data_IF_822371533141
#
_entry.id   IF_822371533141
#
_cell.length_a   1.000
_cell.length_b   1.000
_cell.length_c   1.000
_cell.angle_alpha   90.00
_cell.angle_beta   90.00
_cell.angle_gamma   90.00
#
_symmetry.space_group_name_H-M   'P 1'
#
loop_
_entity.id
_entity.type
_entity.pdbx_description
1 polymer ?
#
# COMPACT_ATOMS: atom_id res chain seq x y z
N UNK A 1 15.25 13.23 11.63
CA UNK A 1 15.47 11.97 12.27
C UNK A 1 16.63 10.90 11.07
N UNK A 2 15.95 10.84 9.89
CA UNK A 2 16.38 9.52 9.39
C UNK A 2 17.85 9.55 8.79
N UNK A 3 18.70 10.31 8.86
CA UNK A 3 19.96 10.27 8.02
C UNK A 3 20.70 10.18 9.50
N UNK A 4 22.09 9.47 9.10
CA UNK A 4 22.07 8.43 8.18
C UNK A 4 21.45 7.09 8.06
N UNK A 5 20.81 6.81 9.07
CA UNK A 5 21.12 5.54 9.57
C UNK A 5 19.07 4.73 9.33
N UNK A 6 18.50 5.73 8.37
CA UNK A 6 16.78 5.44 8.04
C UNK A 6 15.40 5.53 9.00
N UNK A 7 14.80 5.84 8.71
CA UNK A 7 13.01 6.22 9.43
C UNK A 7 13.20 5.69 11.16
N UNK A 8 12.86 5.84 12.00
CA UNK A 8 12.75 4.89 13.18
C UNK A 8 11.33 5.63 13.53
N UNK A 9 11.27 6.53 14.67
CA UNK A 9 10.25 7.12 15.55
C UNK A 9 9.04 7.95 14.38
N UNK A 10 9.29 7.98 13.34
CA UNK A 10 7.87 8.23 12.41
C UNK A 10 7.90 6.99 11.93
N UNK A 11 7.67 5.98 12.44
CA UNK A 11 7.30 4.97 12.18
C UNK A 11 7.05 3.75 12.81
N UNK A 12 7.66 3.47 13.75
CA UNK A 12 7.16 2.33 14.66
C UNK A 12 6.15 3.06 15.97
N UNK A 13 5.45 4.06 15.75
CA UNK A 13 4.24 4.43 16.70
C UNK A 13 3.45 3.75 16.54
N UNK A 14 2.85 3.48 15.15
CA UNK A 14 1.56 2.17 14.40
C UNK A 14 2.21 2.08 13.59
N UNK A 15 1.85 0.60 13.10
CA UNK A 15 1.45 0.23 12.05
C UNK A 15 0.44 -0.97 12.19
N UNK A 16 -0.87 -1.01 11.17
CA UNK A 16 -2.23 -1.92 11.26
C UNK A 16 -1.60 -2.27 10.41
N UNK A 17 -2.23 -3.99 10.13
CA UNK A 17 -2.45 -5.49 8.97
C UNK A 17 -3.84 -5.75 9.41
N UNK A 18 -4.10 -6.11 7.73
CA UNK A 18 -6.00 -6.42 8.13
C UNK A 18 -5.65 -8.10 8.97
N UNK A 19 -6.68 -8.58 9.56
CA UNK A 19 -7.35 -9.88 9.96
C UNK A 19 -7.18 -10.85 9.43
N UNK A 20 -7.26 -11.23 7.72
CA UNK A 20 -6.96 -11.97 7.14
C UNK A 20 -5.96 -12.25 6.27
N UNK A 21 -5.28 -13.11 6.48
CA UNK A 21 -4.26 -13.55 5.49
C UNK A 21 -4.82 -14.18 4.32
N UNK A 22 -4.79 -13.56 3.12
CA UNK A 22 -4.74 -14.25 1.78
C UNK A 22 -4.07 -14.96 1.44
N UNK A 23 -3.80 -16.51 1.23
CA UNK A 23 -3.19 -17.24 0.47
C UNK A 23 -2.18 -17.27 -0.50
N UNK A 24 -1.29 -17.66 -0.95
CA UNK A 24 -0.37 -17.28 -2.20
C UNK A 24 -1.37 -18.32 -2.94
N UNK A 25 -1.72 -19.46 -2.79
CA UNK A 25 -2.68 -20.21 -3.70
C UNK A 25 -3.69 -19.89 -4.22
N UNK A 26 -4.54 -18.92 -3.06
CA UNK A 26 -6.17 -18.07 -3.69
C UNK A 26 -5.47 -17.15 -4.58
N UNK A 27 -4.05 -16.28 -4.71
CA UNK A 27 -3.83 -15.42 -5.25
C UNK A 27 -3.09 -15.79 -6.77
N UNK A 28 -3.29 -17.13 -7.02
CA UNK A 28 -2.66 -17.61 -8.12
C UNK A 28 -3.25 -16.80 -9.53
N UNK A 29 -4.36 -17.61 -9.57
CA UNK A 29 -5.19 -17.02 -10.96
C UNK A 29 -5.10 -15.56 -11.24
N UNK A 30 -4.56 -14.71 -10.21
CA UNK A 30 -4.38 -13.37 -10.70
C UNK A 30 -3.14 -12.69 -10.64
N UNK A 31 -2.34 -13.58 -11.13
CA UNK A 31 -0.53 -13.77 -11.93
C UNK A 31 -0.85 -12.77 -12.94
N UNK A 32 0.03 -12.05 -13.18
CA UNK A 32 0.38 -12.04 -14.01
C UNK A 32 1.89 -11.62 -14.65
N UNK A 33 2.25 -11.73 -15.89
CA UNK A 33 3.98 -10.96 -16.31
C UNK A 33 4.58 -9.97 -15.56
N UNK A 34 5.50 -10.05 -15.25
CA UNK A 34 6.15 -8.89 -14.04
C UNK A 34 6.97 -8.41 -15.37
N UNK A 35 7.15 -7.17 -15.95
CA UNK A 35 8.04 -6.62 -16.37
C UNK A 35 8.61 -5.18 -16.20
N UNK A 36 9.57 -4.82 -16.71
CA UNK A 36 10.22 -3.70 -16.56
C UNK A 36 9.78 -2.44 -17.72
N UNK A 37 9.92 -1.32 -17.64
CA UNK A 37 9.86 -0.03 -18.66
C UNK A 37 11.08 -0.79 -19.85
N UNK A 38 11.01 -0.61 -21.00
CA UNK A 38 11.69 -1.07 -21.65
C UNK A 38 13.55 -0.19 -21.76
N UNK A 39 13.57 1.19 -21.01
CA UNK A 39 14.45 1.94 -21.09
C UNK A 39 15.36 1.51 -19.37
N UNK A 40 15.02 0.41 -18.76
CA UNK A 40 15.68 0.03 -17.28
C UNK A 40 16.23 -0.94 -17.53
N UNK A 41 17.57 -0.53 -16.50
CA UNK A 41 18.20 -1.84 -16.30
C UNK A 41 17.72 -2.85 -16.06
N UNK A 42 17.95 -3.96 -16.62
CA UNK A 42 17.82 -5.67 -16.25
C UNK A 42 18.16 -5.86 -15.42
N UNK A 43 17.83 -6.88 -13.99
CA UNK A 43 17.70 -7.25 -12.62
C UNK A 43 19.22 -8.07 -12.64
N UNK A 44 20.30 -8.25 -11.68
CA UNK A 44 21.44 -9.05 -11.82
C UNK A 44 20.68 -10.76 -11.87
N UNK A 45 21.12 -11.66 -11.85
CA UNK A 45 20.74 -12.92 -12.82
C UNK A 45 19.88 -13.40 -11.30
N UNK A 46 20.30 -12.87 -10.05
CA UNK A 46 19.39 -13.47 -8.85
C UNK A 46 18.36 -12.84 -8.31
N UNK A 47 18.12 -12.13 -9.37
CA UNK A 47 16.65 -11.38 -9.12
C UNK A 47 15.86 -11.62 -9.85
N UNK A 48 16.17 -12.95 -10.82
CA UNK A 48 15.56 -12.72 -12.22
C UNK A 48 15.19 -14.75 -12.62
N UNK A 49 14.28 -14.51 -13.13
CA UNK A 49 14.01 -15.92 -13.67
C UNK A 49 13.06 -16.27 -14.59
N UNK A 50 12.89 -17.34 -15.76
CA UNK A 50 11.58 -17.55 -16.30
C UNK A 50 9.77 -17.35 -15.20
N UNK A 51 10.17 -17.70 -14.63
CA UNK A 51 8.78 -17.75 -13.66
C UNK A 51 8.13 -16.32 -13.47
N UNK A 52 9.52 -15.50 -12.76
CA UNK A 52 8.85 -13.92 -12.45
C UNK A 52 8.58 -13.65 -13.48
N UNK A 53 9.36 -13.92 -14.48
CA UNK A 53 8.51 -13.10 -16.42
C UNK A 53 7.15 -13.16 -16.46
N UNK A 54 6.78 -14.34 -16.39
CA UNK A 54 5.72 -15.15 -16.48
C UNK A 54 4.79 -14.69 -15.92
N UNK A 55 4.86 -14.91 -14.57
CA UNK A 55 3.88 -15.09 -13.15
C UNK A 55 3.94 -14.05 -12.35
N UNK A 56 5.24 -13.39 -11.92
CA UNK A 56 6.00 -12.62 -11.21
C UNK A 56 4.74 -11.29 -10.38
N UNK A 57 3.96 -10.87 -11.44
CA UNK A 57 3.19 -9.71 -10.66
C UNK A 57 2.03 -10.73 -10.19
N UNK A 58 1.08 -9.41 -9.79
CA UNK A 58 0.18 -9.77 -8.83
C UNK A 58 -1.03 -8.87 -9.30
N UNK A 59 -1.77 -9.23 -9.40
CA UNK A 59 -2.96 -7.81 -9.60
C UNK A 59 -3.92 -7.74 -8.07
N UNK A 60 -3.56 -7.33 -7.25
CA UNK A 60 -4.31 -6.85 -6.36
C UNK A 60 -5.24 -5.26 -6.40
N UNK A 61 -5.98 -4.78 -6.80
CA UNK A 61 -6.90 -3.76 -6.43
C UNK A 61 -6.92 -3.20 -5.44
N UNK A 62 -6.11 -1.98 -4.94
CA UNK A 62 -5.79 -1.45 -3.52
C UNK A 62 -6.71 0.18 -3.76
N UNK A 63 -7.30 0.30 -2.35
CA UNK A 63 -7.99 1.88 -2.60
C UNK A 63 -7.87 1.92 -0.60
N UNK A 64 -7.39 3.41 -1.09
CA UNK A 64 -7.26 4.35 0.52
C UNK A 64 -8.64 5.08 0.44
N UNK A 65 -9.24 5.12 1.85
CA UNK A 65 -10.39 6.31 2.28
C UNK A 65 -10.28 6.81 3.03
N UNK A 66 -10.99 7.85 2.99
CA UNK A 66 -10.71 8.63 4.27
C UNK A 66 -12.09 9.65 4.62
N UNK A 67 -12.73 9.00 6.34
CA UNK A 67 -13.71 9.53 6.69
C UNK A 67 -13.27 10.43 8.14
N UNK A 68 -13.77 11.45 7.84
CA UNK A 68 -13.22 12.40 9.16
C UNK A 68 -14.40 12.71 10.23
N UNK A 69 -14.42 12.96 11.39
CA UNK A 69 -15.37 13.31 12.09
C UNK A 69 -16.63 13.81 11.98
N UNK A 70 -16.40 15.35 10.85
CA UNK A 70 -17.42 16.14 10.75
C UNK A 70 -18.26 15.30 9.38
N UNK A 71 -17.56 14.39 8.41
CA UNK A 71 -18.02 13.55 7.03
C UNK A 71 -19.10 12.69 7.69
N UNK A 72 -18.91 12.13 9.21
CA UNK A 72 -19.56 11.06 9.66
C UNK A 72 -20.32 11.77 10.73
N UNK A 73 -20.44 13.12 11.09
CA UNK A 73 -21.32 13.79 12.08
C UNK A 73 -22.43 13.78 10.57
N UNK A 74 -22.19 14.44 9.60
CA UNK A 74 -23.03 14.95 8.26
C UNK A 74 -23.43 13.80 7.29
N UNK A 75 -23.21 12.73 7.95
CA UNK A 75 -23.51 11.57 7.24
C UNK A 75 -23.28 11.14 6.05
N UNK A 76 -22.11 11.95 5.67
CA UNK A 76 -21.70 12.04 4.13
C UNK A 76 -21.02 10.54 3.63
N UNK A 77 -20.32 10.21 4.32
CA UNK A 77 -19.91 8.84 4.03
C UNK A 77 -18.40 8.88 4.06
N UNK A 78 -17.57 8.13 3.58
CA UNK A 78 -16.11 8.47 3.33
C UNK A 78 -15.59 8.32 1.92
N UNK A 79 -14.63 9.39 1.79
CA UNK A 79 -14.46 9.72 0.68
C UNK A 79 -13.15 8.56 -0.08
N UNK A 80 -13.14 8.16 -1.19
CA UNK A 80 -12.18 8.01 -2.11
C UNK A 80 -11.00 8.28 -2.01
N UNK A 81 -10.09 8.58 -1.47
CA UNK A 81 -8.25 9.32 -1.91
C UNK A 81 -7.55 8.54 -3.08
N UNK A 82 -7.41 7.37 -3.00
CA UNK A 82 -6.61 7.13 -4.27
C UNK A 82 -7.28 5.38 -4.55
N UNK A 83 -7.01 5.14 -5.50
CA UNK A 83 -7.74 3.62 -6.27
C UNK A 83 -6.09 3.27 -7.14
N UNK A 84 -5.30 1.86 -6.75
CA UNK A 84 -4.12 1.72 -7.76
C UNK A 84 -4.24 0.06 -7.88
N UNK A 85 -3.78 -0.58 -8.11
CA UNK A 85 -3.44 -1.70 -7.99
C UNK A 85 -1.66 -2.15 -7.65
N UNK A 86 -1.58 -3.62 -7.02
CA UNK A 86 -0.44 -4.39 -6.72
C UNK A 86 0.64 -4.51 -7.79
N UNK A 87 -0.08 -4.33 -8.97
CA UNK A 87 0.67 -4.58 -10.26
C UNK A 87 1.98 -3.95 -10.54
N UNK A 88 1.90 -2.62 -9.82
CA UNK A 88 2.74 -1.40 -10.29
C UNK A 88 3.76 -1.71 -9.45
N UNK A 89 3.93 -2.53 -8.37
CA UNK A 89 4.92 -2.84 -8.24
C UNK A 89 6.28 -3.08 -9.22
N UNK A 90 7.11 -2.16 -8.83
CA UNK A 90 8.54 -2.48 -9.31
C UNK A 90 9.59 -3.70 -9.42
N UNK A 91 9.45 -4.19 -7.52
CA UNK A 91 10.16 -5.57 -7.16
C UNK A 91 8.64 -6.40 -6.80
N UNK A 92 8.76 -7.74 -7.54
CA UNK A 92 7.88 -8.74 -7.19
C UNK A 92 8.31 -9.02 -5.73
N UNK A 93 6.83 -9.63 -4.88
CA UNK A 93 7.21 -10.84 -4.01
C UNK A 93 8.36 -11.27 -3.69
N UNK A 94 8.76 -11.80 -5.06
CA UNK A 94 9.93 -13.19 -4.91
C UNK A 94 11.08 -12.10 -4.90
N UNK A 95 11.11 -11.34 -5.55
CA UNK A 95 12.80 -10.24 -5.82
C UNK A 95 12.89 -9.98 -4.57
N UNK A 96 12.01 -9.60 -3.97
CA UNK A 96 12.14 -8.84 -2.09
C UNK A 96 12.05 -10.20 -1.51
N UNK A 97 12.40 -11.39 -1.31
CA UNK A 97 12.71 -12.21 -0.87
C UNK A 97 14.45 -12.99 -0.89
N UNK A 98 14.42 -13.06 -2.42
CA UNK A 98 15.40 -13.23 -2.76
C UNK A 98 16.98 -12.21 -2.25
N UNK A 99 16.31 -11.06 -2.53
CA UNK A 99 17.10 -10.01 -2.09
C UNK A 99 17.76 -10.10 -0.54
N UNK A 100 16.47 -10.19 0.34
CA UNK A 100 16.74 -10.22 1.97
C UNK A 100 17.57 -11.09 2.21
N UNK A 101 17.30 -12.15 1.48
CA UNK A 101 17.99 -13.53 2.10
C UNK A 101 19.29 -13.26 1.17
N UNK A 102 19.89 -12.63 0.89
CA UNK A 102 21.06 -12.78 -0.36
C UNK A 102 22.30 -13.15 0.47
N UNK A 103 22.52 -12.31 1.78
CA UNK A 103 23.49 -11.82 2.81
C UNK A 103 23.75 -13.07 3.57
N UNK A 104 22.72 -14.41 3.31
CA UNK A 104 22.57 -15.41 4.64
C UNK A 104 21.53 -14.73 5.91
N UNK A 105 20.73 -13.74 5.58
CA UNK A 105 19.65 -12.98 6.67
C UNK A 105 18.22 -14.57 6.63
N UNK A 106 18.35 -14.74 7.97
CA UNK A 106 17.84 -16.23 8.05
C UNK A 106 16.00 -15.85 8.09
N UNK A 107 15.37 -15.48 7.36
CA UNK A 107 13.93 -15.49 7.60
C UNK A 107 13.07 -16.52 8.55
N UNK A 108 12.22 -16.10 9.23
CA UNK A 108 11.58 -16.95 10.32
C UNK A 108 9.99 -17.25 10.01
N UNK A 109 9.19 -17.97 10.61
CA UNK A 109 7.84 -18.22 10.50
C UNK A 109 7.22 -17.27 10.61
N UNK A 110 6.36 -16.31 10.27
CA UNK A 110 5.91 -14.59 11.02
C UNK A 110 6.75 -13.67 10.72
N UNK A 111 7.57 -13.54 10.18
CA UNK A 111 7.48 -12.53 9.57
C UNK A 111 7.13 -11.58 8.59
N UNK A 112 7.09 -10.63 8.75
CA UNK A 112 6.14 -9.14 7.96
C UNK A 112 6.59 -8.49 7.09
N UNK A 113 6.81 -8.72 5.74
CA UNK A 113 7.60 -8.04 5.08
C UNK A 113 6.86 -6.84 3.97
N UNK A 114 6.85 -5.37 4.61
CA UNK A 114 6.06 -4.71 3.78
C UNK A 114 6.49 -4.27 2.21
N UNK A 115 5.95 -3.97 1.40
CA UNK A 115 5.97 -3.64 -0.25
C UNK A 115 6.53 -2.51 -0.55
N UNK A 116 6.26 -2.26 0.97
CA UNK A 116 6.60 0.19 0.30
C UNK A 116 5.45 0.54 0.27
N UNK A 117 5.21 1.97 -0.09
CA UNK A 117 3.70 3.06 -0.41
C UNK A 117 3.82 2.36 -1.62
N UNK A 118 2.69 1.81 -2.34
CA UNK A 118 1.79 1.64 -3.52
C UNK A 118 1.76 2.77 -4.29
N UNK A 119 2.04 3.14 -4.83
CA UNK A 119 1.42 4.16 -5.90
C UNK A 119 1.47 3.92 -7.54
N UNK A 120 0.17 4.16 -8.55
CA UNK A 120 0.50 3.68 -9.56
C UNK A 120 0.75 4.47 -10.39
N UNK A 121 0.59 4.67 -11.96
CA UNK A 121 1.02 5.41 -12.56
C UNK A 121 0.73 7.40 -12.67
N UNK A 122 -0.64 7.23 -12.32
CA UNK A 122 -1.21 8.42 -12.18
C UNK A 122 -1.30 9.04 -10.94
N UNK A 123 -1.20 10.28 -10.53
CA UNK A 123 -1.04 10.98 -9.79
C UNK A 123 -2.46 10.96 -8.41
N UNK A 124 -3.44 10.47 -9.22
CA UNK A 124 -4.85 9.97 -8.14
C UNK A 124 -4.58 8.51 -8.01
N UNK A 125 -3.31 7.56 -8.42
CA UNK A 125 -3.11 6.10 -7.69
C UNK A 125 -2.28 6.40 -6.65
N UNK A 126 -1.93 7.50 -6.11
CA UNK A 126 -0.52 7.72 -5.18
C UNK A 126 -0.87 6.88 -3.80
N UNK A 127 -0.21 6.36 -3.04
CA UNK A 127 -0.41 5.28 -2.31
C UNK A 127 -0.10 6.69 -0.72
N UNK A 128 0.44 7.80 -0.94
CA UNK A 128 -0.14 8.82 0.50
C UNK A 128 -0.31 9.95 0.77
N UNK A 129 -1.01 10.36 1.19
CA UNK A 129 -1.17 11.67 1.43
C UNK A 129 -0.33 12.78 1.08
N UNK A 130 1.33 12.68 1.29
CA UNK A 130 2.09 13.07 0.93
C UNK A 130 2.37 13.43 -0.57
N UNK A 131 2.49 12.19 -1.39
CA UNK A 131 2.02 12.33 -2.74
C UNK A 131 0.85 13.12 -3.52
N UNK A 132 -0.05 12.71 -2.60
CA UNK A 132 -1.87 13.12 -3.17
C UNK A 132 -1.64 15.32 -3.07
N UNK A 133 -0.92 15.14 -1.96
CA UNK A 133 -1.39 16.55 -2.17
C UNK A 133 0.21 17.55 -1.88
N UNK A 134 1.23 16.79 -2.78
CA UNK A 134 2.45 17.06 -2.98
C UNK A 134 3.13 18.11 -1.93
N UNK A 135 3.45 17.37 -1.27
CA UNK A 135 3.89 17.92 0.00
C UNK A 135 3.21 18.96 0.88
N UNK A 136 2.09 18.89 0.44
CA UNK A 136 1.21 19.61 1.57
C UNK A 136 0.53 21.19 0.32
N UNK A 137 1.88 21.13 -0.72
CA UNK A 137 1.18 22.31 -1.82
C UNK A 137 -0.25 21.96 -2.22
N UNK A 138 -0.99 20.81 -2.43
CA UNK A 138 -1.97 21.10 -3.22
C UNK A 138 -3.03 20.56 -2.46
N UNK A 139 -4.01 21.15 -1.63
CA UNK A 139 -4.89 20.06 -0.30
C UNK A 139 -5.77 19.61 -1.09
N UNK A 140 -6.43 18.41 -0.65
CA UNK A 140 -7.52 17.53 -1.28
C UNK A 140 -8.84 18.27 -0.61
N UNK A 141 -9.63 18.55 -1.12
CA UNK A 141 -11.12 18.90 -1.26
C UNK A 141 -11.96 17.63 -0.85
N UNK A 142 -12.66 17.25 0.36
CA UNK A 142 -13.56 16.23 0.35
C UNK A 142 -14.95 16.64 0.65
N UNK A 143 -15.97 15.84 0.77
CA UNK A 143 -16.95 16.21 0.87
C UNK A 143 -17.37 16.85 2.25
N UNK A 144 -18.72 18.04 1.87
CA UNK A 144 -18.69 18.93 2.87
C UNK A 144 -17.36 20.23 2.82
N UNK A 145 -16.64 19.90 1.96
CA UNK A 145 -15.69 21.51 2.22
C UNK A 145 -14.53 21.59 2.45
N UNK A 146 -14.96 20.24 3.88
CA UNK A 146 -13.33 20.16 4.08
C UNK A 146 -12.25 19.67 3.57
N UNK A 147 -10.83 20.63 4.04
CA UNK A 147 -9.38 20.14 3.41
C UNK A 147 -8.74 19.33 4.10
N UNK A 148 -7.82 18.26 3.31
CA UNK A 148 -7.03 17.78 3.59
C UNK A 148 -5.34 17.72 3.20
N UNK A 149 -4.37 18.06 3.69
CA UNK A 149 -3.01 17.95 3.41
C UNK A 149 -2.54 16.71 3.93
N UNK A 150 -2.49 16.44 5.13
CA UNK A 150 -2.17 15.28 6.15
C UNK A 150 -3.50 15.10 7.01
N UNK A 151 -3.19 14.05 7.74
CA UNK A 151 -4.28 13.54 8.83
C UNK A 151 -4.43 14.56 9.54
N UNK A 152 -5.85 14.52 9.92
CA UNK A 152 -5.54 15.41 11.39
C UNK A 152 -6.57 14.36 12.32
N UNK A 153 -6.83 14.77 14.00
CA UNK A 153 -7.38 14.51 14.62
C UNK A 153 -8.71 13.80 14.70
N UNK A 154 -9.42 12.63 14.95
CA UNK A 154 -10.03 12.33 14.25
C UNK A 154 -10.88 11.89 13.11
N UNK A 155 -9.91 11.89 12.02
CA UNK A 155 -9.71 10.97 10.44
C UNK A 155 -9.45 9.60 11.12
N UNK A 156 -10.38 8.85 10.14
CA UNK A 156 -10.31 7.46 10.20
C UNK A 156 -9.99 6.95 8.67
N UNK A 157 -9.06 6.51 8.20
CA UNK A 157 -8.67 5.88 7.42
C UNK A 157 -8.53 4.70 7.24
N UNK A 158 -9.63 4.11 6.18
CA UNK A 158 -9.38 2.66 5.96
C UNK A 158 -9.06 2.63 4.58
N UNK A 159 -8.78 1.06 4.24
CA UNK A 159 -7.76 0.61 3.55
C UNK A 159 -8.75 -0.85 2.92
N UNK A 160 -8.70 -1.30 1.40
CA UNK A 160 -9.43 -2.07 1.08
C UNK A 160 -8.65 -2.87 -0.01
N UNK A 161 -9.22 -3.97 0.01
CA UNK A 161 -8.14 -5.21 -1.29
C UNK A 161 -8.74 -6.04 -1.70
N UNK A 162 -8.40 -6.31 -2.53
CA UNK A 162 -9.14 -7.38 -3.45
C UNK A 162 -8.97 -7.80 -5.10
N UNK A 163 -8.86 -8.98 -5.54
CA UNK A 163 -8.38 -9.84 -6.67
C UNK A 163 -9.80 -9.88 -7.38
N UNK A 164 -9.66 -9.75 -8.66
CA UNK A 164 -10.92 -9.36 -9.50
C UNK A 164 -10.50 -10.03 -10.95
N UNK A 165 -10.91 -10.75 -11.60
CA UNK A 165 -10.50 -11.05 -13.05
C UNK A 165 -11.69 -12.15 -13.70
N UNK A 166 -12.37 -11.79 -15.11
CA UNK A 166 -13.55 -12.59 -15.43
C UNK A 166 -13.40 -14.12 -15.25
N UNK A 167 -14.17 -15.08 -14.79
CA UNK A 167 -14.24 -16.23 -14.76
C UNK A 167 -13.48 -16.79 -13.71
N UNK A 168 -13.20 -15.54 -12.76
CA UNK A 168 -12.41 -16.03 -11.36
C UNK A 168 -13.35 -15.10 -10.12
N UNK A 169 -13.68 -15.42 -8.97
CA UNK A 169 -14.54 -15.49 -8.04
C UNK A 169 -13.68 -14.61 -7.00
N UNK A 170 -14.51 -13.27 -7.07
CA UNK A 170 -13.60 -12.04 -6.44
C UNK A 170 -12.68 -12.81 -4.90
N UNK A 171 -11.44 -12.69 -4.96
CA UNK A 171 -11.23 -12.86 -3.15
C UNK A 171 -10.75 -11.28 -2.88
N UNK A 172 -11.37 -10.98 -1.63
CA UNK A 172 -11.03 -10.04 -0.94
C UNK A 172 -10.21 -10.04 0.26
N UNK A 173 -9.46 -9.12 0.79
CA UNK A 173 -8.76 -9.28 1.82
C UNK A 173 -9.17 -8.61 3.21
N UNK A 174 -10.52 -8.07 2.65
CA UNK A 174 -11.40 -7.43 4.37
C UNK A 174 -10.80 -5.83 3.95
N UNK A 175 -11.37 -5.59 5.04
CA UNK A 175 -11.12 -3.92 5.65
C UNK A 175 -10.12 -4.05 6.53
N UNK A 176 -9.78 -2.54 6.37
CA UNK A 176 -8.34 -2.69 7.30
C UNK A 176 -8.83 -0.96 7.76
N UNK A 177 -8.97 -0.54 8.89
CA UNK A 177 -9.09 1.16 9.73
C UNK A 177 -8.45 1.30 10.57
N UNK A 178 -7.91 2.65 10.83
CA UNK A 178 -7.53 3.34 11.53
C UNK A 178 -7.88 4.71 12.05
N UNK A 179 -8.26 5.29 13.33
CA UNK A 179 -8.25 6.89 13.86
C UNK A 179 -7.43 6.98 14.56
N UNK A 180 -7.18 8.22 14.04
CA UNK A 180 -6.01 9.33 14.58
C UNK A 180 -6.74 9.45 15.86
N UNK A 181 -6.00 9.48 16.80
CA UNK A 181 -6.61 9.72 17.84
C UNK A 181 -5.64 11.35 18.30
N UNK A 182 -5.76 12.29 19.35
CA UNK A 182 -5.15 13.48 19.78
C UNK A 182 -3.76 12.62 20.65
N UNK A 183 -2.69 13.02 20.29
CA UNK A 183 -1.88 13.12 20.49
C UNK A 183 -1.61 13.65 22.20
N UNK A 184 -0.97 12.85 22.77
CA UNK A 184 -0.87 12.87 24.38
C UNK A 184 0.04 14.54 24.86
N UNK A 185 -1.13 15.24 25.67
CA UNK A 185 -0.12 16.34 26.01
C UNK A 185 0.59 16.51 26.69
N UNK A 186 2.19 17.02 26.22
CA UNK A 186 3.38 16.79 27.00
C UNK A 186 3.05 17.14 28.73
N UNK A 187 3.75 16.20 29.10
CA UNK A 187 3.81 16.06 30.97
C UNK A 187 5.51 16.96 30.82
#
# INVERSE_FOLDING_TARGET
EYQPLGPFLAKNFATTISPWIVTLEALAPFRAPWTRPPGDPQPLPYLDCRGLRDSGAIDIQLEAWLDTARMRAAALGPQRLSRSSFRHSYWSVSQMIAHHTVNGCNLQTGDLLGSGTQSGPTPEEAGSLLELSAGGKRPITLPGGERRTFLADGDRVVFRAWCEKPAFVRIGFGELAGTVLPARAAS
#
